data_IF_348074856850
#
_entry.id   IF_348074856850
#
_cell.length_a   1.000
_cell.length_b   1.000
_cell.length_c   1.000
_cell.angle_alpha   90.00
_cell.angle_beta   90.00
_cell.angle_gamma   90.00
#
_symmetry.space_group_name_H-M   'P 1'
#
loop_
_entity.id
_entity.type
_entity.pdbx_description
1 polymer ?
2 polymer ?
3 polymer ?
4 non-polymer ?
5 water ?
#
# COMPACT_ATOMS: atom_id res chain seq x y z
N UNK A 7 15.77 10.98 -5.58
CA UNK A 7 16.85 10.80 -6.59
C UNK A 7 16.68 9.71 -7.64
N UNK A 8 16.89 8.44 -7.29
CA UNK A 8 16.30 7.46 -8.23
C UNK A 8 15.00 6.81 -7.80
N UNK A 9 14.37 7.44 -6.83
CA UNK A 9 13.08 6.90 -6.46
C UNK A 9 12.08 6.72 -7.60
N UNK A 10 11.35 5.65 -7.51
CA UNK A 10 10.28 5.52 -8.49
C UNK A 10 10.63 5.04 -9.88
N UNK A 11 11.91 4.73 -10.05
CA UNK A 11 12.35 4.13 -11.31
C UNK A 11 12.77 2.69 -11.11
N UNK A 12 11.98 1.78 -11.68
CA UNK A 12 12.24 0.37 -11.29
C UNK A 12 13.38 -0.26 -12.06
N UNK A 13 14.30 -0.94 -11.33
CA UNK A 13 15.41 -1.63 -12.01
C UNK A 13 15.05 -2.45 -13.25
N UNK A 14 13.99 -3.28 -13.12
CA UNK A 14 13.58 -4.14 -14.24
C UNK A 14 12.66 -3.53 -15.25
N UNK A 15 12.26 -2.29 -15.01
CA UNK A 15 11.33 -1.72 -15.98
C UNK A 15 11.84 -0.41 -16.52
N UNK A 16 11.63 0.71 -15.80
CA UNK A 16 12.05 2.01 -16.36
C UNK A 16 13.50 2.13 -16.71
N UNK A 17 14.29 1.56 -15.81
CA UNK A 17 15.72 1.57 -16.02
C UNK A 17 16.22 0.74 -17.18
N UNK A 18 15.34 -0.06 -17.78
CA UNK A 18 15.78 -0.67 -19.03
C UNK A 18 14.84 -0.56 -20.14
N UNK A 19 14.09 0.51 -20.02
CA UNK A 19 12.92 0.82 -20.83
C UNK A 19 12.01 -0.28 -21.29
N UNK A 20 11.70 -1.16 -20.34
CA UNK A 20 10.63 -2.13 -20.57
C UNK A 20 9.33 -1.73 -19.89
N UNK A 21 8.23 -1.90 -20.57
CA UNK A 21 6.98 -1.68 -19.85
C UNK A 21 6.42 -2.88 -19.09
N UNK A 22 5.70 -2.63 -17.98
CA UNK A 22 4.89 -3.75 -17.47
C UNK A 22 3.61 -4.02 -18.21
N UNK A 23 2.96 -5.11 -17.87
CA UNK A 23 1.83 -5.50 -18.75
C UNK A 23 0.57 -4.71 -18.69
N UNK A 24 0.51 -3.89 -17.66
CA UNK A 24 -0.70 -3.04 -17.58
C UNK A 24 -0.46 -1.55 -17.41
N UNK A 25 0.85 -1.16 -17.44
CA UNK A 25 1.02 0.28 -17.22
C UNK A 25 0.42 1.23 -18.26
N UNK A 26 0.25 0.75 -19.49
CA UNK A 26 -0.48 1.58 -20.46
C UNK A 26 -1.91 1.99 -20.05
N UNK A 27 -2.57 1.12 -19.26
CA UNK A 27 -3.92 1.46 -18.74
C UNK A 27 -3.95 2.72 -17.89
N UNK A 28 -3.00 2.75 -16.96
CA UNK A 28 -2.74 4.00 -16.22
C UNK A 28 -2.54 5.20 -17.12
N UNK A 29 -1.53 5.10 -17.99
CA UNK A 29 -1.17 6.25 -18.82
C UNK A 29 -2.20 6.71 -19.81
N UNK A 30 -2.94 5.75 -20.31
CA UNK A 30 -4.09 6.13 -21.10
C UNK A 30 -5.21 6.83 -20.41
N UNK A 31 -5.31 6.61 -19.13
CA UNK A 31 -6.33 7.42 -18.45
C UNK A 31 -6.00 8.85 -18.13
N UNK A 32 -4.73 9.24 -18.26
CA UNK A 32 -4.37 10.62 -17.87
C UNK A 32 -4.69 11.70 -18.91
N UNK A 33 -5.93 11.63 -19.42
CA UNK A 33 -6.48 12.16 -20.71
C UNK A 33 -5.80 11.68 -21.99
N UNK B 1 -6.42 -8.53 -2.68
CA UNK B 1 -6.92 -7.85 -3.88
C UNK B 1 -7.98 -8.67 -4.61
N UNK B 2 -9.07 -8.02 -4.92
CA UNK B 2 -10.17 -8.69 -5.57
C UNK B 2 -10.24 -8.35 -7.04
N UNK B 3 -10.29 -9.40 -7.84
CA UNK B 3 -10.28 -9.26 -9.31
C UNK B 3 -9.02 -8.65 -9.92
N UNK B 4 -7.88 -8.92 -9.30
CA UNK B 4 -6.64 -8.45 -9.91
C UNK B 4 -5.94 -9.51 -10.73
N UNK B 5 -4.63 -9.33 -10.82
CA UNK B 5 -3.75 -10.32 -11.49
C UNK B 5 -2.52 -10.53 -10.71
N UNK B 6 -1.79 -11.57 -11.06
CA UNK B 6 -0.43 -11.73 -10.51
C UNK B 6 0.48 -10.62 -10.95
N UNK B 7 1.18 -10.04 -9.99
CA UNK B 7 2.18 -9.04 -10.37
C UNK B 7 3.34 -9.68 -11.14
N UNK B 8 4.02 -8.90 -12.00
CA UNK B 8 5.30 -9.40 -12.55
C UNK B 8 6.41 -9.29 -11.56
N UNK B 9 7.48 -10.05 -11.78
CA UNK B 9 8.59 -9.84 -10.85
C UNK B 9 9.22 -8.44 -10.97
N UNK B 10 9.55 -7.82 -9.84
CA UNK B 10 10.08 -6.45 -9.79
C UNK B 10 9.13 -5.33 -10.16
N UNK B 11 7.85 -5.64 -10.40
CA UNK B 11 6.85 -4.62 -10.81
C UNK B 11 6.50 -3.59 -9.74
N UNK B 12 6.67 -4.02 -8.54
CA UNK B 12 6.39 -3.19 -7.40
C UNK B 12 7.44 -3.36 -6.30
N UNK B 13 8.67 -2.83 -6.58
CA UNK B 13 9.81 -3.20 -5.71
C UNK B 13 9.93 -2.36 -4.42
N UNK B 14 8.98 -1.46 -4.29
CA UNK B 14 8.71 -0.79 -3.00
C UNK B 14 7.69 -1.47 -2.10
N UNK B 15 7.05 -2.53 -2.59
CA UNK B 15 6.11 -3.23 -1.72
C UNK B 15 6.77 -3.92 -0.55
N UNK B 16 6.17 -3.69 0.60
CA UNK B 16 6.72 -4.32 1.81
C UNK B 16 5.68 -5.17 2.49
N UNK B 17 6.16 -6.22 3.17
CA UNK B 17 5.21 -6.99 3.94
C UNK B 17 5.38 -6.76 5.41
N UNK B 18 4.28 -6.41 6.04
CA UNK B 18 4.29 -6.38 7.50
C UNK B 18 4.01 -7.75 8.12
N UNK B 19 5.00 -8.26 8.79
CA UNK B 19 4.91 -9.66 9.21
C UNK B 19 5.05 -9.79 10.72
N UNK B 20 4.07 -10.45 11.29
CA UNK B 20 4.15 -10.73 12.71
C UNK B 20 5.12 -11.84 13.14
N UNK B 21 5.88 -11.54 14.19
CA UNK B 21 6.79 -12.60 14.65
C UNK B 21 6.18 -13.82 15.33
N UNK B 22 5.20 -13.59 16.22
CA UNK B 22 4.50 -14.73 16.87
C UNK B 22 3.04 -14.47 17.27
N UNK B 23 2.08 -15.26 16.74
CA UNK B 23 2.29 -16.27 15.71
C UNK B 23 2.63 -15.61 14.36
N UNK B 24 3.38 -16.32 13.53
CA UNK B 24 3.88 -15.65 12.32
C UNK B 24 2.77 -15.38 11.36
N UNK B 25 2.51 -14.13 11.13
CA UNK B 25 1.37 -13.82 10.24
C UNK B 25 1.65 -12.62 9.36
N UNK B 26 1.06 -12.56 8.18
CA UNK B 26 0.96 -11.30 7.44
C UNK B 26 -0.05 -10.38 8.12
N UNK B 27 0.47 -9.28 8.65
CA UNK B 27 -0.43 -8.26 9.19
C UNK B 27 -1.05 -7.30 8.17
N UNK B 28 -0.15 -6.78 7.34
CA UNK B 28 -0.56 -5.73 6.38
C UNK B 28 0.50 -5.50 5.33
N UNK B 29 0.14 -4.66 4.39
CA UNK B 29 1.08 -4.11 3.42
C UNK B 29 1.85 -2.90 3.93
N UNK B 30 2.74 -2.42 3.10
CA UNK B 30 3.48 -1.22 3.49
C UNK B 30 4.31 -0.82 2.34
N UNK B 31 5.07 0.26 2.52
CA UNK B 31 5.77 0.87 1.38
C UNK B 31 7.21 1.27 1.67
N UNK B 32 8.15 1.00 0.76
CA UNK B 32 9.51 1.47 1.05
C UNK B 32 9.69 2.87 0.49
N UNK B 33 9.98 3.84 1.38
CA UNK B 33 10.16 5.22 0.86
C UNK B 33 11.62 5.79 0.94
N UNK B 34 12.48 5.07 1.63
CA UNK B 34 13.90 5.38 1.51
C UNK B 34 14.65 4.15 1.95
N UNK B 35 15.96 4.22 2.21
CA UNK B 35 16.62 3.02 2.75
C UNK B 35 16.37 2.65 4.20
N UNK B 36 15.76 3.57 4.91
CA UNK B 36 15.46 3.08 6.27
C UNK B 36 14.10 3.43 6.85
N UNK B 37 13.24 3.78 5.95
CA UNK B 37 11.88 4.25 6.28
C UNK B 37 10.77 3.55 5.49
N UNK B 38 9.85 3.03 6.28
CA UNK B 38 8.64 2.44 5.69
C UNK B 38 7.33 3.16 6.04
N UNK B 39 6.52 3.33 5.04
CA UNK B 39 5.21 3.97 5.26
C UNK B 39 4.05 2.95 5.32
N UNK B 40 3.21 3.08 6.33
CA UNK B 40 2.06 2.15 6.43
C UNK B 40 0.77 2.86 6.94
N UNK B 41 -0.31 2.14 7.15
CA UNK B 41 -1.48 2.70 7.81
C UNK B 41 -1.32 2.59 9.31
N UNK B 42 -1.60 3.64 10.05
CA UNK B 42 -1.60 3.53 11.55
C UNK B 42 -2.47 2.41 12.15
N UNK B 43 -3.62 2.16 11.53
CA UNK B 43 -4.43 1.06 12.05
C UNK B 43 -3.87 -0.37 12.07
N UNK B 44 -2.78 -0.51 11.32
CA UNK B 44 -2.08 -1.77 11.28
C UNK B 44 -1.39 -2.12 12.54
N UNK B 45 -1.06 -1.03 13.23
CA UNK B 45 -0.27 -1.14 14.47
C UNK B 45 -1.11 -0.88 15.70
N UNK B 46 -2.02 0.07 15.53
CA UNK B 46 -2.82 0.60 16.64
C UNK B 46 -4.27 0.65 16.27
N UNK B 47 -4.97 -0.25 16.95
CA UNK B 47 -6.41 -0.31 16.88
C UNK B 47 -7.08 -0.77 18.19
N UNK B 48 -7.28 0.19 19.11
CA UNK B 48 -7.76 -0.15 20.47
C UNK B 48 -9.11 -0.86 20.61
N UNK B 49 -10.12 -0.64 19.77
CA UNK B 49 -11.27 -1.54 19.80
C UNK B 49 -10.99 -3.02 19.79
N UNK B 50 -9.88 -3.34 19.16
CA UNK B 50 -9.53 -4.76 19.13
C UNK B 50 -8.41 -5.08 20.02
N UNK B 51 -8.10 -4.19 20.94
CA UNK B 51 -6.83 -4.32 21.66
C UNK B 51 -5.60 -4.54 20.79
N UNK B 52 -5.61 -3.96 19.58
CA UNK B 52 -4.39 -3.97 18.77
C UNK B 52 -3.44 -2.79 18.99
N UNK B 53 -2.28 -3.12 19.53
CA UNK B 53 -1.24 -2.14 19.78
C UNK B 53 0.14 -2.74 19.62
N UNK B 54 0.57 -2.86 18.37
CA UNK B 54 1.92 -3.38 18.11
C UNK B 54 3.05 -2.45 18.42
N UNK B 55 4.10 -3.07 18.91
CA UNK B 55 5.33 -2.31 19.09
C UNK B 55 6.50 -2.82 18.28
N UNK B 56 7.62 -2.14 18.41
CA UNK B 56 8.70 -2.50 17.48
C UNK B 56 9.19 -3.93 17.54
N UNK B 57 9.36 -4.41 18.75
CA UNK B 57 9.71 -5.83 18.71
C UNK B 57 8.64 -6.84 18.38
N UNK B 58 7.44 -6.37 18.15
CA UNK B 58 6.37 -7.30 17.74
C UNK B 58 6.50 -7.78 16.29
N UNK B 59 7.29 -7.00 15.58
CA UNK B 59 7.16 -7.03 14.12
C UNK B 59 8.43 -7.21 13.32
N UNK B 60 8.20 -7.86 12.18
CA UNK B 60 9.16 -7.83 11.09
C UNK B 60 8.69 -7.17 9.82
N UNK B 61 9.62 -6.45 9.21
CA UNK B 61 9.39 -5.97 7.85
C UNK B 61 10.07 -6.86 6.78
N UNK B 62 9.31 -7.29 5.80
CA UNK B 62 9.89 -8.09 4.72
C UNK B 62 9.77 -7.46 3.31
N UNK B 63 10.95 -7.21 2.78
CA UNK B 63 11.08 -6.41 1.56
C UNK B 63 11.62 -7.21 0.37
N UNK B 64 11.12 -6.97 -0.85
CA UNK B 64 11.68 -7.73 -1.98
C UNK B 64 10.92 -8.97 -2.40
N UNK B 65 9.78 -9.13 -1.72
CA UNK B 65 8.96 -10.35 -1.92
C UNK B 65 8.02 -10.43 -3.11
N UNK B 66 7.77 -11.66 -3.48
CA UNK B 66 6.76 -11.93 -4.53
C UNK B 66 5.71 -12.95 -4.06
N UNK B 67 6.22 -14.14 -3.76
CA UNK B 67 5.46 -15.16 -3.00
C UNK B 67 4.98 -14.70 -1.62
N UNK B 68 3.69 -14.88 -1.32
CA UNK B 68 3.18 -14.57 0.04
C UNK B 68 3.83 -15.32 1.19
N UNK B 69 3.98 -16.63 0.96
CA UNK B 69 4.40 -17.51 2.07
C UNK B 69 5.80 -18.06 2.15
N UNK B 70 6.47 -18.11 1.02
CA UNK B 70 7.82 -18.64 1.19
C UNK B 70 8.87 -17.64 1.66
N UNK B 71 9.88 -18.23 2.25
CA UNK B 71 11.11 -17.47 2.38
C UNK B 71 11.93 -17.48 1.08
N UNK B 72 11.81 -16.35 0.42
CA UNK B 72 12.51 -16.13 -0.85
C UNK B 72 13.99 -15.88 -0.71
N UNK B 73 14.64 -17.00 -0.42
CA UNK B 73 16.02 -17.07 0.06
C UNK B 73 17.14 -16.16 -0.41
N UNK B 74 17.38 -15.95 -1.71
CA UNK B 74 18.38 -14.83 -1.77
C UNK B 74 17.82 -13.52 -2.34
N UNK B 75 16.52 -13.34 -2.20
CA UNK B 75 15.84 -12.23 -2.85
C UNK B 75 15.27 -11.24 -1.84
N UNK B 76 14.49 -11.78 -0.92
CA UNK B 76 13.91 -10.92 0.09
C UNK B 76 14.82 -10.50 1.25
N UNK B 77 14.44 -9.39 1.82
CA UNK B 77 15.25 -8.93 2.94
C UNK B 77 14.35 -8.79 4.16
N UNK B 78 14.80 -9.25 5.27
CA UNK B 78 13.95 -9.06 6.44
C UNK B 78 14.53 -8.04 7.40
N UNK B 79 13.74 -7.03 7.72
CA UNK B 79 14.26 -6.03 8.64
C UNK B 79 13.51 -5.86 9.95
N UNK B 80 14.29 -5.49 10.97
CA UNK B 80 13.79 -5.13 12.31
C UNK B 80 13.45 -3.66 12.46
N UNK B 81 12.52 -3.39 13.33
CA UNK B 81 12.14 -1.99 13.52
C UNK B 81 12.88 -1.28 14.61
N UNK B 82 13.29 -0.08 14.35
CA UNK B 82 13.87 0.72 15.46
C UNK B 82 12.90 1.65 16.19
N UNK B 83 12.04 2.22 15.37
CA UNK B 83 10.95 3.08 15.87
C UNK B 83 9.66 3.06 15.05
N UNK B 84 8.53 2.90 15.73
CA UNK B 84 7.22 3.19 15.08
C UNK B 84 6.71 4.59 15.38
N UNK B 85 6.24 5.30 14.35
CA UNK B 85 5.61 6.63 14.51
C UNK B 85 4.22 6.75 13.90
N UNK B 86 3.20 6.86 14.76
CA UNK B 86 1.80 6.99 14.30
C UNK B 86 1.38 8.45 14.30
N UNK B 87 0.58 8.87 13.33
CA UNK B 87 0.16 10.28 13.42
C UNK B 87 -0.50 10.72 14.79
N UNK B 88 -0.06 11.85 15.40
CA UNK B 88 -0.69 12.28 16.68
C UNK B 88 -2.23 12.48 16.64
N UNK B 89 -2.75 12.80 15.48
CA UNK B 89 -4.22 12.88 15.35
C UNK B 89 -4.95 11.82 14.54
N UNK B 90 -4.32 10.65 14.47
CA UNK B 90 -5.03 9.49 13.89
C UNK B 90 -6.34 9.24 14.66
N UNK B 91 -7.43 9.15 13.94
CA UNK B 91 -8.71 8.97 14.62
C UNK B 91 -9.31 7.56 14.54
N UNK B 92 -8.82 6.75 15.44
CA UNK B 92 -9.35 5.38 15.50
C UNK B 92 -10.78 5.23 16.06
N UNK B 93 -11.12 6.27 16.84
CA UNK B 93 -12.50 6.33 17.41
C UNK B 93 -13.60 6.55 16.44
N UNK B 94 -13.41 7.36 15.42
CA UNK B 94 -14.50 7.28 14.44
C UNK B 94 -14.23 6.85 12.98
N UNK B 95 -13.32 7.53 12.30
CA UNK B 95 -13.35 7.21 10.85
C UNK B 95 -12.07 6.72 10.19
N UNK B 96 -11.08 6.46 11.05
CA UNK B 96 -9.70 6.22 10.59
C UNK B 96 -9.06 7.39 9.84
N UNK B 97 -9.48 8.60 10.18
CA UNK B 97 -8.84 9.84 9.69
C UNK B 97 -7.38 9.91 10.09
N UNK B 98 -6.55 10.36 9.13
CA UNK B 98 -5.07 10.41 9.32
C UNK B 98 -4.48 9.06 9.57
N UNK B 99 -4.95 8.12 8.74
CA UNK B 99 -4.49 6.74 8.96
C UNK B 99 -3.13 6.44 8.29
N UNK B 100 -2.13 6.81 9.05
CA UNK B 100 -0.73 6.83 8.64
C UNK B 100 0.24 6.63 9.79
N UNK B 101 1.26 5.89 9.42
CA UNK B 101 2.41 5.62 10.28
C UNK B 101 3.69 5.44 9.47
N UNK B 102 4.74 5.94 10.13
CA UNK B 102 6.12 5.72 9.71
C UNK B 102 6.86 4.73 10.55
N UNK B 103 7.63 3.89 9.87
CA UNK B 103 8.50 3.00 10.66
C UNK B 103 9.93 3.07 10.24
N UNK B 104 10.74 3.31 11.24
CA UNK B 104 12.14 3.39 10.91
C UNK B 104 12.89 2.12 11.22
N UNK B 105 13.66 1.72 10.20
CA UNK B 105 14.29 0.40 10.21
C UNK B 105 15.55 0.39 11.01
N UNK B 106 15.80 -0.77 11.57
CA UNK B 106 16.97 -0.83 12.43
C UNK B 106 18.27 -0.52 11.71
N UNK B 107 18.38 -1.17 10.54
CA UNK B 107 19.48 -0.89 9.61
C UNK B 107 18.96 -0.69 8.20
N UNK B 108 19.60 0.22 7.45
CA UNK B 108 19.20 0.50 6.06
C UNK B 108 19.24 -0.67 5.11
N UNK B 109 18.23 -0.73 4.28
CA UNK B 109 18.27 -1.84 3.35
C UNK B 109 19.07 -1.53 2.12
N UNK B 110 19.61 -2.61 1.58
CA UNK B 110 20.22 -2.33 0.28
C UNK B 110 19.32 -2.53 -0.90
N UNK B 111 19.41 -1.63 -1.84
CA UNK B 111 18.57 -1.77 -3.02
C UNK B 111 19.13 -2.76 -3.98
N UNK B 112 18.25 -3.25 -4.84
CA UNK B 112 18.51 -4.44 -5.69
C UNK B 112 17.53 -4.42 -6.84
N UNK B 113 17.52 -5.43 -7.70
CA UNK B 113 16.46 -5.40 -8.71
C UNK B 113 15.03 -5.45 -8.21
N UNK B 114 14.94 -5.87 -6.97
CA UNK B 114 13.67 -6.27 -6.32
C UNK B 114 13.19 -5.36 -5.19
N UNK B 115 14.10 -4.49 -4.80
CA UNK B 115 13.99 -3.57 -3.65
C UNK B 115 14.41 -2.16 -4.03
N UNK B 116 13.44 -1.30 -4.15
CA UNK B 116 13.69 0.06 -4.59
C UNK B 116 12.54 0.99 -4.10
N UNK B 117 12.87 2.17 -3.53
CA UNK B 117 11.87 3.09 -2.98
C UNK B 117 10.93 3.79 -3.97
N UNK B 118 9.73 4.07 -3.49
CA UNK B 118 8.80 4.81 -4.37
C UNK B 118 8.94 6.29 -4.12
N UNK B 119 8.54 7.13 -5.06
CA UNK B 119 8.52 8.54 -4.65
C UNK B 119 7.27 8.99 -3.90
N UNK B 120 7.48 9.95 -3.02
CA UNK B 120 6.36 10.73 -2.44
C UNK B 120 5.94 11.96 -3.22
N UNK B 121 4.65 12.29 -3.23
CA UNK B 121 4.28 13.39 -4.09
C UNK B 121 4.68 14.75 -3.50
N UNK B 122 4.94 15.63 -4.45
CA UNK B 122 4.98 17.05 -4.16
C UNK B 122 3.70 17.74 -4.60
N UNK B 123 3.39 18.91 -4.08
CA UNK B 123 2.19 19.65 -4.56
C UNK B 123 1.79 19.56 -6.05
N UNK B 124 2.75 19.77 -6.95
CA UNK B 124 2.24 19.83 -8.31
C UNK B 124 1.99 18.49 -8.98
N UNK B 125 2.73 17.48 -8.52
CA UNK B 125 2.31 16.10 -8.92
C UNK B 125 0.94 15.66 -8.36
N UNK B 126 0.74 15.89 -7.06
CA UNK B 126 -0.59 15.66 -6.51
C UNK B 126 -1.68 16.38 -7.26
N UNK B 127 -1.40 17.65 -7.54
CA UNK B 127 -2.38 18.44 -8.31
C UNK B 127 -2.68 17.90 -9.68
N UNK B 128 -1.60 17.51 -10.36
CA UNK B 128 -1.87 17.05 -11.71
C UNK B 128 -2.47 15.69 -11.89
N UNK B 129 -2.09 14.81 -10.97
CA UNK B 129 -2.50 13.43 -11.15
C UNK B 129 -3.71 12.97 -10.32
N UNK B 130 -3.90 13.64 -9.18
CA UNK B 130 -5.01 13.18 -8.35
C UNK B 130 -6.33 13.74 -8.82
N UNK B 131 -6.80 13.13 -9.88
CA UNK B 131 -8.05 13.56 -10.45
C UNK B 131 -9.02 12.43 -10.78
N UNK B 132 -10.30 12.77 -10.88
CA UNK B 132 -11.26 11.66 -11.06
C UNK B 132 -11.21 11.06 -12.41
N UNK B 133 -11.30 9.76 -12.43
CA UNK B 133 -11.13 9.12 -13.74
C UNK B 133 -9.71 8.60 -14.03
N UNK B 134 -8.73 9.24 -13.36
CA UNK B 134 -7.35 8.76 -13.48
C UNK B 134 -7.13 7.56 -12.62
N UNK B 135 -6.45 6.62 -13.24
CA UNK B 135 -6.22 5.37 -12.52
C UNK B 135 -4.93 5.30 -11.81
N UNK B 136 -5.05 4.75 -10.64
CA UNK B 136 -3.81 4.29 -9.99
C UNK B 136 -3.78 2.78 -9.74
N UNK B 137 -2.76 2.37 -9.03
CA UNK B 137 -2.57 0.93 -8.93
C UNK B 137 -2.38 0.54 -7.50
N UNK B 138 -3.07 -0.55 -7.14
CA UNK B 138 -2.92 -1.09 -5.78
C UNK B 138 -2.31 -2.46 -5.77
N UNK B 139 -1.43 -2.69 -4.86
CA UNK B 139 -0.92 -4.06 -4.74
C UNK B 139 -0.95 -4.70 -3.35
N UNK B 140 -1.03 -6.04 -3.34
CA UNK B 140 -0.86 -6.70 -2.03
C UNK B 140 -1.10 -8.21 -1.99
N UNK B 141 -0.89 -8.81 -0.85
CA UNK B 141 -1.10 -10.27 -0.65
C UNK B 141 -2.34 -10.66 0.16
N UNK B 142 -3.28 -9.71 0.16
CA UNK B 142 -4.48 -9.93 0.93
C UNK B 142 -5.55 -10.72 0.23
N UNK B 143 -6.67 -10.83 0.91
CA UNK B 143 -7.67 -11.76 0.38
C UNK B 143 -8.20 -11.43 -0.99
N UNK B 144 -8.50 -12.50 -1.69
CA UNK B 144 -8.99 -12.46 -3.07
C UNK B 144 -10.49 -12.25 -3.20
N UNK B 145 -11.14 -12.19 -2.06
CA UNK B 145 -12.59 -11.98 -1.98
C UNK B 145 -13.07 -11.81 -0.54
N UNK B 146 -14.26 -11.21 -0.36
CA UNK B 146 -14.56 -10.66 0.99
C UNK B 146 -14.92 -11.48 2.21
N UNK B 147 -14.78 -10.79 3.33
CA UNK B 147 -13.79 -11.33 4.30
C UNK B 147 -14.16 -11.43 5.77
N UNK B 148 -14.89 -10.41 6.16
CA UNK B 148 -15.20 -10.46 7.58
C UNK B 148 -16.67 -10.17 7.92
N UNK B 149 -17.58 -11.14 7.66
CA UNK B 149 -17.93 -11.66 6.28
C UNK B 149 -17.03 -12.55 5.37
N UNK B 150 -16.33 -13.57 5.93
CA UNK B 150 -15.35 -14.39 5.12
C UNK B 150 -15.71 -15.05 3.76
N UNK B 151 -14.68 -15.55 3.04
CA UNK B 151 -15.05 -16.13 1.73
C UNK B 151 -14.53 -17.48 1.16
N UNK B 152 -15.01 -17.72 -0.08
CA UNK B 152 -14.85 -18.93 -0.93
C UNK B 152 -13.94 -18.83 -2.19
N UNK B 153 -14.26 -19.57 -3.27
CA UNK B 153 -13.47 -19.50 -4.54
C UNK B 153 -11.95 -19.78 -4.60
N UNK B 154 -11.19 -18.79 -4.05
CA UNK B 154 -9.71 -18.89 -3.85
C UNK B 154 -9.13 -18.43 -2.48
N UNK B 155 -9.71 -17.36 -1.94
CA UNK B 155 -9.24 -16.90 -0.61
C UNK B 155 -7.95 -16.08 -0.49
N UNK B 156 -6.84 -16.77 -0.51
CA UNK B 156 -5.52 -16.12 -0.35
C UNK B 156 -4.55 -16.36 -1.51
N UNK B 157 -3.94 -15.27 -2.04
CA UNK B 157 -3.05 -15.44 -3.20
C UNK B 157 -1.76 -16.22 -2.96
N UNK B 158 -1.33 -16.85 -4.02
CA UNK B 158 0.03 -17.42 -3.95
C UNK B 158 1.17 -16.35 -4.00
N UNK B 159 0.91 -15.45 -4.88
CA UNK B 159 1.87 -14.41 -5.23
C UNK B 159 1.21 -13.00 -5.10
N UNK B 160 2.06 -11.96 -5.03
CA UNK B 160 1.58 -10.57 -5.09
C UNK B 160 0.59 -10.31 -6.19
N UNK B 161 -0.52 -9.70 -5.78
CA UNK B 161 -1.54 -9.30 -6.78
C UNK B 161 -1.47 -7.84 -7.12
N UNK B 162 -1.94 -7.52 -8.30
CA UNK B 162 -2.13 -6.13 -8.77
C UNK B 162 -3.55 -5.82 -9.18
N UNK B 163 -4.00 -4.61 -8.84
CA UNK B 163 -5.13 -4.07 -9.63
C UNK B 163 -5.03 -2.56 -9.97
N UNK B 164 -5.55 -2.11 -11.10
CA UNK B 164 -5.59 -0.68 -11.41
C UNK B 164 -6.98 -0.09 -11.29
N UNK B 165 -7.14 0.97 -10.51
CA UNK B 165 -8.50 1.52 -10.20
C UNK B 165 -8.67 2.99 -10.51
N UNK B 166 -9.80 3.43 -11.07
CA UNK B 166 -9.89 4.88 -11.31
C UNK B 166 -10.17 5.62 -10.04
N UNK B 167 -9.65 6.82 -9.92
CA UNK B 167 -10.13 7.69 -8.85
C UNK B 167 -11.59 8.19 -9.08
N UNK B 168 -12.33 8.33 -7.98
CA UNK B 168 -13.75 8.67 -8.05
C UNK B 168 -13.93 10.07 -7.45
N UNK B 169 -14.84 10.82 -8.03
CA UNK B 169 -15.29 12.13 -7.51
C UNK B 169 -15.62 12.14 -6.03
N UNK B 170 -15.23 13.21 -5.35
CA UNK B 170 -15.57 13.21 -3.93
C UNK B 170 -17.05 13.07 -3.52
N UNK B 171 -17.98 13.81 -4.15
CA UNK B 171 -19.41 13.52 -3.95
C UNK B 171 -19.91 12.08 -4.02
N UNK B 172 -19.49 11.37 -5.08
CA UNK B 172 -19.87 9.96 -5.07
C UNK B 172 -19.19 9.12 -4.00
N UNK B 173 -17.98 9.54 -3.64
CA UNK B 173 -17.42 8.89 -2.44
C UNK B 173 -18.24 9.08 -1.14
N UNK B 174 -18.64 10.33 -0.89
CA UNK B 174 -19.41 10.57 0.36
C UNK B 174 -20.85 9.99 0.42
N UNK B 175 -21.49 9.97 -0.75
CA UNK B 175 -22.79 9.35 -1.01
C UNK B 175 -22.89 7.83 -1.08
N UNK B 176 -21.75 7.19 -0.89
CA UNK B 176 -21.72 5.72 -0.89
C UNK B 176 -21.67 5.16 0.47
N UNK B 177 -21.52 6.09 1.39
CA UNK B 177 -21.32 5.69 2.77
C UNK B 177 -21.94 6.66 3.77
N UNK B 178 -22.06 6.09 4.95
CA UNK B 178 -22.49 6.79 6.16
C UNK B 178 -21.38 7.27 7.03
N UNK B 179 -20.18 6.80 6.75
CA UNK B 179 -19.03 7.31 7.52
C UNK B 179 -18.69 8.75 7.17
N UNK B 180 -18.30 9.51 8.16
CA UNK B 180 -17.70 10.80 7.78
C UNK B 180 -16.32 10.79 7.04
N UNK B 181 -16.43 11.16 5.76
CA UNK B 181 -15.27 11.36 4.83
C UNK B 181 -14.51 12.70 5.06
N UNK B 182 -13.25 12.61 5.43
CA UNK B 182 -12.47 13.87 5.56
C UNK B 182 -11.62 14.21 4.32
N UNK B 183 -10.93 15.34 4.38
CA UNK B 183 -9.96 15.77 3.35
C UNK B 183 -8.65 14.98 3.25
N UNK B 184 -8.36 14.32 4.35
CA UNK B 184 -7.25 13.34 4.39
C UNK B 184 -7.52 11.96 3.80
N UNK B 185 -8.60 11.89 3.04
CA UNK B 185 -8.92 10.65 2.35
C UNK B 185 -9.28 10.89 0.91
N UNK B 186 -9.11 9.84 0.11
CA UNK B 186 -9.80 9.87 -1.17
C UNK B 186 -10.43 8.47 -1.41
N UNK B 187 -11.38 8.37 -2.34
CA UNK B 187 -11.77 7.00 -2.73
C UNK B 187 -11.54 6.54 -4.17
N UNK B 188 -11.33 5.24 -4.28
CA UNK B 188 -11.11 4.71 -5.63
C UNK B 188 -11.91 3.48 -5.97
N UNK B 189 -12.11 3.33 -7.25
CA UNK B 189 -12.77 2.12 -7.69
C UNK B 189 -13.69 2.39 -8.86
N UNK B 190 -14.12 1.28 -9.50
CA UNK B 190 -15.11 1.42 -10.57
C UNK B 190 -16.55 1.51 -10.06
N UNK B 191 -17.30 2.27 -10.83
CA UNK B 191 -18.76 2.38 -10.65
C UNK B 191 -19.55 1.16 -11.16
N UNK B 192 -20.70 0.87 -10.53
CA UNK B 192 -21.44 -0.34 -10.93
C UNK B 192 -21.81 -0.50 -12.41
N UNK B 193 -21.98 0.63 -13.09
CA UNK B 193 -22.18 0.61 -14.56
C UNK B 193 -20.92 0.43 -15.47
N UNK B 194 -19.73 0.39 -14.87
CA UNK B 194 -18.56 0.42 -15.75
C UNK B 194 -18.00 -0.91 -16.19
N UNK B 195 -18.47 -1.96 -15.54
CA UNK B 195 -18.11 -3.20 -16.23
C UNK B 195 -16.78 -3.84 -15.90
N UNK B 196 -15.75 -3.00 -15.83
CA UNK B 196 -14.64 -3.52 -15.02
C UNK B 196 -15.02 -3.52 -13.53
N UNK B 197 -14.34 -4.35 -12.77
CA UNK B 197 -14.33 -4.14 -11.33
C UNK B 197 -12.99 -4.40 -10.60
N UNK B 198 -13.08 -4.49 -9.29
CA UNK B 198 -11.84 -4.79 -8.54
C UNK B 198 -11.71 -3.93 -7.30
N UNK B 199 -10.92 -4.43 -6.37
CA UNK B 199 -10.72 -3.74 -5.10
C UNK B 199 -9.57 -4.35 -4.28
N UNK B 200 -9.12 -3.61 -3.27
CA UNK B 200 -8.38 -4.19 -2.18
C UNK B 200 -9.26 -5.03 -1.26
N UNK B 201 -8.60 -5.66 -0.33
CA UNK B 201 -9.34 -6.48 0.63
C UNK B 201 -8.53 -6.75 1.85
N UNK B 202 -9.11 -7.40 2.84
CA UNK B 202 -8.35 -7.61 4.08
C UNK B 202 -6.91 -8.15 3.92
N UNK B 203 -5.97 -7.66 4.73
CA UNK B 203 -4.53 -7.97 4.56
C UNK B 203 -3.74 -7.13 3.55
N UNK B 204 -4.50 -6.46 2.69
CA UNK B 204 -3.95 -5.41 1.85
C UNK B 204 -3.79 -4.04 2.50
N UNK B 205 -4.47 -3.80 3.59
CA UNK B 205 -4.32 -2.52 4.30
C UNK B 205 -2.86 -2.11 4.45
N UNK B 206 -2.64 -0.77 4.43
CA UNK B 206 -1.27 -0.27 4.67
C UNK B 206 -0.37 -0.20 3.43
N UNK B 207 -0.80 -0.89 2.37
CA UNK B 207 0.05 -0.77 1.20
C UNK B 207 -0.26 0.42 0.29
N UNK B 208 0.57 0.41 -0.77
CA UNK B 208 0.58 1.55 -1.70
C UNK B 208 -0.52 1.63 -2.72
N UNK B 209 -1.06 2.85 -2.85
CA UNK B 209 -1.80 3.18 -4.08
C UNK B 209 -0.88 4.13 -4.90
N UNK B 210 -0.53 3.71 -6.11
CA UNK B 210 0.59 4.43 -6.79
C UNK B 210 0.18 4.87 -8.13
N UNK B 211 0.74 5.97 -8.53
CA UNK B 211 0.48 6.38 -9.92
C UNK B 211 1.79 6.62 -10.66
N UNK B 212 1.81 6.44 -11.97
CA UNK B 212 3.08 6.73 -12.71
C UNK B 212 3.03 8.13 -13.33
N UNK B 213 3.93 9.02 -12.97
CA UNK B 213 3.86 10.31 -13.69
C UNK B 213 4.09 10.26 -15.21
N UNK B 214 3.24 10.93 -16.01
CA UNK B 214 3.54 10.97 -17.43
C UNK B 214 4.61 12.06 -17.83
N UNK B 215 5.05 12.88 -16.89
CA UNK B 215 6.06 13.92 -17.14
C UNK B 215 7.49 13.49 -16.94
N UNK B 216 7.72 12.83 -15.81
CA UNK B 216 9.05 12.28 -15.63
C UNK B 216 9.28 10.75 -15.57
N UNK B 217 8.23 10.00 -15.97
CA UNK B 217 8.11 8.54 -15.81
C UNK B 217 8.35 7.84 -14.50
N UNK B 218 8.15 8.58 -13.44
CA UNK B 218 8.32 7.98 -12.13
C UNK B 218 7.04 7.59 -11.44
N UNK B 219 7.19 6.57 -10.62
CA UNK B 219 6.11 6.17 -9.71
C UNK B 219 6.04 6.92 -8.37
N UNK B 220 4.85 7.39 -8.10
CA UNK B 220 4.64 8.14 -6.85
C UNK B 220 3.57 7.49 -5.97
N UNK B 221 3.82 7.42 -4.71
CA UNK B 221 2.72 6.96 -3.88
C UNK B 221 1.68 8.05 -3.49
N UNK B 222 0.46 7.92 -4.07
CA UNK B 222 -0.60 8.87 -3.75
C UNK B 222 -1.50 8.53 -2.62
N UNK B 223 -1.58 7.23 -2.37
CA UNK B 223 -2.46 6.77 -1.32
C UNK B 223 -1.88 5.64 -0.50
N UNK B 224 -2.45 5.49 0.71
CA UNK B 224 -2.30 4.25 1.49
C UNK B 224 -3.63 3.52 1.57
N UNK B 225 -3.67 2.20 1.35
CA UNK B 225 -4.94 1.44 1.55
C UNK B 225 -5.51 1.50 2.99
N UNK B 226 -6.70 2.05 3.09
CA UNK B 226 -7.07 2.34 4.49
C UNK B 226 -8.31 1.57 4.88
N UNK B 227 -9.38 1.88 4.16
CA UNK B 227 -10.62 1.22 4.55
C UNK B 227 -11.66 1.10 3.47
N UNK B 228 -12.52 0.13 3.65
CA UNK B 228 -13.63 0.05 2.72
C UNK B 228 -14.73 -0.69 3.43
N UNK B 229 -15.89 -0.70 2.84
CA UNK B 229 -16.93 -1.56 3.42
C UNK B 229 -17.20 -2.83 2.59
N UNK B 230 -16.76 -3.92 3.18
CA UNK B 230 -16.65 -5.10 2.32
C UNK B 230 -15.47 -5.04 1.35
N UNK B 231 -15.54 -5.84 0.30
CA UNK B 231 -14.50 -5.74 -0.72
C UNK B 231 -15.07 -5.97 -2.08
N UNK B 232 -14.94 -5.03 -2.95
CA UNK B 232 -15.48 -5.17 -4.31
C UNK B 232 -17.02 -5.27 -4.38
N UNK B 233 -17.67 -4.61 -3.42
CA UNK B 233 -19.15 -4.47 -3.49
C UNK B 233 -19.62 -3.40 -4.43
N UNK B 234 -20.59 -3.72 -5.30
CA UNK B 234 -21.24 -2.69 -6.13
C UNK B 234 -21.71 -1.40 -5.46
N UNK B 235 -21.43 -0.28 -6.07
CA UNK B 235 -21.69 0.99 -5.37
C UNK B 235 -21.04 1.25 -4.01
N UNK B 236 -20.07 0.39 -3.60
CA UNK B 236 -19.08 0.74 -2.56
C UNK B 236 -17.68 1.09 -3.12
N UNK B 237 -16.91 1.83 -2.35
CA UNK B 237 -15.60 2.26 -2.86
C UNK B 237 -14.49 2.05 -1.85
N UNK B 238 -13.25 2.02 -2.38
CA UNK B 238 -12.19 1.88 -1.37
C UNK B 238 -11.67 3.22 -0.91
N UNK B 239 -11.34 3.30 0.34
CA UNK B 239 -10.84 4.59 0.84
C UNK B 239 -9.37 4.55 1.22
N UNK B 240 -8.72 5.62 0.79
CA UNK B 240 -7.25 5.66 0.94
C UNK B 240 -6.79 6.88 1.70
N UNK B 241 -5.82 6.69 2.54
CA UNK B 241 -5.16 7.87 3.13
C UNK B 241 -4.43 8.79 2.12
N UNK B 242 -4.77 10.08 2.16
CA UNK B 242 -4.24 11.04 1.18
C UNK B 242 -2.82 11.43 1.51
N UNK B 243 -1.88 10.85 0.77
CA UNK B 243 -0.49 10.99 1.26
C UNK B 243 0.12 12.40 1.16
N UNK B 244 -0.12 13.11 0.07
CA UNK B 244 0.26 14.52 0.10
C UNK B 244 -0.29 15.40 1.21
N UNK B 245 -1.59 15.30 1.53
CA UNK B 245 -2.04 16.03 2.73
C UNK B 245 -1.42 15.72 4.06
N UNK B 246 -0.92 14.51 4.26
CA UNK B 246 -0.14 14.32 5.47
C UNK B 246 1.41 14.46 5.34
N UNK B 247 1.84 15.04 4.25
CA UNK B 247 3.29 15.10 4.00
C UNK B 247 4.17 15.99 4.92
N UNK B 248 3.60 17.13 5.31
CA UNK B 248 4.19 17.90 6.43
C UNK B 248 4.58 17.07 7.66
N UNK B 249 3.62 16.27 8.14
CA UNK B 249 3.97 15.37 9.23
C UNK B 249 5.03 14.33 8.85
N UNK B 250 4.97 13.81 7.63
CA UNK B 250 6.04 12.88 7.21
C UNK B 250 7.45 13.50 7.20
N UNK B 251 7.53 14.68 6.58
CA UNK B 251 8.79 15.46 6.62
C UNK B 251 9.26 15.85 7.97
N UNK B 252 8.32 16.33 8.77
CA UNK B 252 8.63 16.44 10.18
C UNK B 252 9.32 15.26 10.85
N UNK B 253 8.75 14.04 10.76
CA UNK B 253 9.49 12.95 11.42
C UNK B 253 10.79 12.45 10.76
N UNK B 254 10.82 12.50 9.42
CA UNK B 254 12.08 12.08 8.79
C UNK B 254 13.25 13.09 8.87
N UNK B 255 12.97 14.36 8.62
CA UNK B 255 14.04 15.37 8.84
C UNK B 255 14.64 15.35 10.26
N UNK B 256 13.74 15.35 11.22
CA UNK B 256 14.29 15.28 12.55
C UNK B 256 14.62 13.91 13.17
N UNK B 257 14.42 12.85 12.39
CA UNK B 257 15.37 11.72 12.50
C UNK B 257 15.95 11.04 11.23
N UNK B 258 17.22 11.21 10.99
CA UNK B 258 17.77 11.87 9.78
C UNK B 258 19.19 12.40 10.05
N UNK C 1 0.60 -22.59 4.86
CA UNK C 1 0.94 -21.15 4.95
C UNK C 1 2.43 -20.87 5.25
N UNK C 2 2.79 -20.04 6.21
CA UNK C 2 4.15 -19.48 6.08
C UNK C 2 5.35 -20.42 6.22
N UNK C 3 6.23 -20.35 5.23
CA UNK C 3 7.51 -21.03 5.45
C UNK C 3 8.33 -20.38 6.59
N UNK C 4 9.10 -21.23 7.22
CA UNK C 4 9.83 -20.80 8.41
C UNK C 4 10.91 -19.80 8.05
N UNK C 5 10.98 -18.73 8.84
CA UNK C 5 12.09 -17.85 8.51
C UNK C 5 13.32 -18.08 9.33
N UNK C 6 14.49 -17.71 8.82
CA UNK C 6 15.68 -17.88 9.67
C UNK C 6 15.67 -17.26 11.08
N UNK C 7 16.23 -18.09 11.93
CA UNK C 7 16.27 -17.78 13.36
C UNK C 7 16.92 -16.47 13.80
N UNK C 8 17.95 -16.03 13.08
CA UNK C 8 18.47 -14.68 13.44
C UNK C 8 17.55 -13.45 13.16
N UNK C 9 16.34 -13.74 12.67
CA UNK C 9 15.41 -12.62 12.52
C UNK C 9 14.45 -12.38 13.69
N UNK C 10 14.50 -13.32 14.61
CA UNK C 10 13.60 -13.28 15.74
C UNK C 10 14.22 -12.74 17.04
X LIG D 1 -14.68 -1.11 9.30
X LIG D 1 -15.91 -0.77 10.12
X LIG D 1 -16.59 -2.01 10.63
X LIG D 1 -15.56 -2.84 11.47
X LIG D 1 -14.15 -3.02 10.79
X LIG D 1 -13.06 -3.73 11.61
X LIG D 1 -11.69 -3.66 11.01
X LIG D 1 -11.46 -3.05 9.83
X LIG D 1 -12.55 -2.32 9.09
X LIG D 1 -13.57 -1.79 10.09
X LIG D 1 -12.03 -1.28 8.09
X LIG D 1 -11.04 -1.85 7.07
X LIG D 1 -10.30 -3.11 7.59
X LIG D 1 -10.10 -2.98 9.15
X LIG D 1 -9.11 -4.11 9.45
X LIG D 1 -8.25 -4.23 8.18
X LIG D 1 -8.83 -3.26 7.12
X LIG D 1 -11.05 -4.43 7.26
X LIG D 1 -12.89 -0.81 11.08
X LIG D 1 -8.83 -2.43 4.60
X LIG D 1 -9.27 -2.82 3.24
X LIG D 1 -9.49 -1.83 2.20
X LIG D 1 -10.44 -1.96 1.26
X LIG D 1 -10.67 -0.88 0.27
X LIG D 1 -11.40 -3.12 1.15
X LIG D 1 -9.40 -1.69 9.69
X LIG D 1 -16.18 -4.21 11.83
X LIG D 1 -15.39 -2.16 12.86
X LIG D 1 -16.34 -4.57 12.96
X LIG D 1 -6.93 -3.91 8.50
X LIG D 1 -6.57 -4.94 5.22
X LIG D 1 -16.52 -4.97 10.79
X LIG D 1 -9.48 -3.97 2.95
X LIG D 1 -17.12 -2.73 9.48
X LIG D 1 -18.20 -2.31 8.80
X LIG D 1 -18.36 -3.02 7.47
X LIG D 1 -18.99 -1.48 9.15
X LIG D 1 -9.06 -1.44 10.81
X LIG D 1 -11.72 -2.10 5.85
X LIG D 1 -18.12 -6.60 10.30
X LIG D 1 -17.90 -5.22 10.48
X LIG D 1 -18.98 -4.70 11.46
X LIG D 1 -20.33 -4.83 10.73
X LIG D 1 -20.54 -6.27 10.25
X LIG D 1 -19.32 -6.92 9.59
X LIG D 1 -21.60 -6.24 9.27
X LIG D 1 -21.48 -4.45 11.53
X LIG D 1 -18.88 -3.32 11.87
X LIG D 1 -19.60 -8.44 9.49
X LIG D 1 -19.24 -9.17 10.68
X LIG D 1 -8.53 -3.61 5.60
X LIG D 1 -7.02 -3.87 5.47
#
# INVERSE_FOLDING_TARGET
TFGSGEADCGLRPLFEKKSLEDKTERELLESYIDGR
IVEGSDAEIGMSPWQVMLFRKSPQELLCGASLISDRWVLTAAHCLLYPPWDKNFTENDLLVRIGKHSRTRYERNIEKISMLEKIYIHPRYNWRENLDRDIALMKLKKPVAFSDYIHPVCLPDRETAASLLQAGYKGRVTGWGNLKETWTANVGKGQPSVLQVVNLPIVERPVCKDSTRIRITDNMFCAGYKPDEGKRGDACEGDSGGPFVMKSPFNNRWYQMGIVSWGEGCDRDGKYGFYTHVFRLKKWIQKVIDQFGE
DFEEIPEEYL
GR4 C1 C2 C3 C4 C5 C6 C7 C8 C9 C10 C11 C12 C13 C14 C15 C16 C17 C18 C19 C22 C23 C24 C25 C26 C27 C28 C29 C30 O31 O32 O33 O34 O35 O36 C37 C38 O39 O1 O2 O3 C32 C33 C34 C35 C36 O4 O5 O6 C31 O7 C20 C21
#
